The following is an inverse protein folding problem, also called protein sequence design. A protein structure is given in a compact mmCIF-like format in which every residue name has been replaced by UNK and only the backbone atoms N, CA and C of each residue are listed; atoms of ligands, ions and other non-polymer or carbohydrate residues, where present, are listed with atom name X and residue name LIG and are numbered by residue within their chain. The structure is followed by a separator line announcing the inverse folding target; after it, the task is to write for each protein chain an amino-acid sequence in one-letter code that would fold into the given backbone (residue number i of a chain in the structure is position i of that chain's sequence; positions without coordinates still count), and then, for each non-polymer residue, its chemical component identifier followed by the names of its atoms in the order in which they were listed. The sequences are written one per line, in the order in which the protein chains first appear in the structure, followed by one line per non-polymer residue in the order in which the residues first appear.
data_IF_701011284694
#
_entry.id   IF_701011284694
#
_cell.length_a   1.000
_cell.length_b   1.000
_cell.length_c   1.000
_cell.angle_alpha   90.00
_cell.angle_beta   90.00
_cell.angle_gamma   90.00
#
_symmetry.space_group_name_H-M   'P 1'
#
loop_
_entity.id
_entity.type
_entity.pdbx_description
1 polymer ?
#
# COMPACT_ATOMS: atom_id res chain seq x y z
N UNK A 1 7.18 -3.09 -25.19
CA UNK A 1 6.28 -4.13 -25.00
C UNK A 1 5.20 -4.01 -25.12
N UNK A 2 4.17 -4.16 -25.47
CA UNK A 2 2.34 -4.14 -25.40
C UNK A 2 2.05 -5.37 -25.36
N UNK A 3 2.40 -6.13 -23.86
CA UNK A 3 1.68 -7.65 -23.36
C UNK A 3 0.43 -7.80 -23.13
N UNK A 4 -0.62 -6.37 -23.01
CA UNK A 4 -1.98 -6.15 -22.90
C UNK A 4 -2.36 -6.83 -24.20
N UNK A 5 -2.23 -6.71 -25.26
CA UNK A 5 -2.52 -7.17 -26.43
C UNK A 5 -1.84 -8.41 -27.42
N UNK A 6 -1.50 -9.46 -26.25
CA UNK A 6 -0.82 -10.47 -27.24
C UNK A 6 -1.61 -11.37 -26.67
N UNK A 7 -2.07 -12.21 -27.65
CA UNK A 7 -2.93 -13.46 -28.13
C UNK A 7 -2.46 -15.03 -27.87
N UNK A 8 -0.69 -14.47 -28.36
CA UNK A 8 -0.07 -16.14 -28.18
C UNK A 8 0.04 -16.80 -27.04
N UNK A 9 0.39 -15.53 -25.85
CA UNK A 9 0.62 -16.03 -24.49
C UNK A 9 1.70 -16.83 -24.23
N UNK A 10 2.87 -16.97 -24.65
CA UNK A 10 3.44 -18.13 -24.27
C UNK A 10 4.52 -17.90 -23.50
N UNK A 11 4.62 -16.86 -22.63
CA UNK A 11 5.19 -16.75 -21.50
C UNK A 11 4.68 -17.84 -20.41
N UNK A 12 3.26 -18.11 -20.77
CA UNK A 12 2.56 -19.20 -19.89
C UNK A 12 3.81 -20.48 -19.08
N UNK A 13 4.33 -20.61 -20.48
CA UNK A 13 5.30 -21.96 -20.13
C UNK A 13 7.19 -21.04 -20.16
N UNK A 14 7.02 -20.26 -19.92
CA UNK A 14 8.51 -19.63 -19.20
C UNK A 14 9.28 -19.07 -20.42
N UNK A 15 8.63 -18.41 -21.59
CA UNK A 15 9.25 -17.59 -22.80
C UNK A 15 9.24 -16.43 -22.59
N UNK A 16 10.73 -16.07 -22.39
CA UNK A 16 11.11 -14.88 -22.81
C UNK A 16 10.54 -13.99 -23.60
N UNK A 17 9.59 -12.80 -23.78
CA UNK A 17 9.15 -12.68 -24.70
C UNK A 17 9.79 -11.07 -25.16
N UNK A 18 10.57 -10.56 -24.74
CA UNK A 18 11.86 -9.45 -24.11
C UNK A 18 13.27 -9.84 -25.03
N UNK A 19 13.89 -8.29 -24.83
CA UNK A 19 15.02 -8.38 -25.45
C UNK A 19 16.09 -8.75 -24.27
N UNK A 20 15.77 -8.26 -22.81
CA UNK A 20 16.57 -8.45 -21.79
C UNK A 20 16.79 -9.87 -21.32
N UNK A 21 18.01 -10.12 -21.38
CA UNK A 21 18.44 -11.44 -21.09
C UNK A 21 18.65 -11.91 -19.55
N UNK A 22 17.16 -12.46 -19.23
CA UNK A 22 17.11 -13.15 -17.95
C UNK A 22 17.85 -13.85 -17.06
N UNK A 23 19.15 -13.28 -16.15
CA UNK A 23 19.04 -13.31 -15.33
C UNK A 23 18.92 -12.51 -14.13
N UNK A 24 17.46 -12.44 -13.74
CA UNK A 24 17.18 -11.69 -12.74
C UNK A 24 17.63 -12.62 -11.50
N UNK A 25 18.78 -12.33 -10.95
CA UNK A 25 19.02 -13.09 -9.79
C UNK A 25 18.23 -12.22 -8.49
N UNK A 26 17.33 -12.99 -8.03
CA UNK A 26 16.49 -12.55 -6.91
C UNK A 26 17.50 -12.83 -5.65
N UNK A 27 17.49 -12.33 -4.74
CA UNK A 27 18.35 -12.46 -3.45
C UNK A 27 18.11 -11.62 -2.61
N UNK A 28 18.55 -12.27 -1.14
CA UNK A 28 18.12 -11.67 0.04
C UNK A 28 16.39 -11.28 0.26
N UNK A 29 15.87 -9.72 0.43
CA UNK A 29 14.63 -9.75 0.57
C UNK A 29 13.84 -9.86 -0.66
N UNK A 30 14.10 -9.60 -1.34
CA UNK A 30 13.63 -9.93 -2.97
C UNK A 30 13.31 -11.24 -2.95
N UNK A 31 14.30 -11.98 -2.78
CA UNK A 31 13.82 -13.09 -2.82
C UNK A 31 12.59 -14.09 -2.00
N UNK A 32 13.12 -13.55 -0.74
CA UNK A 32 11.65 -14.20 0.26
C UNK A 32 10.79 -12.89 -0.51
N UNK A 33 10.43 -12.11 -0.79
CA UNK A 33 9.31 -11.24 -1.59
C UNK A 33 8.75 -12.05 -2.43
N UNK A 34 9.31 -12.47 -3.16
CA UNK A 34 8.89 -13.12 -4.63
C UNK A 34 8.20 -14.60 -3.94
N UNK A 35 9.23 -15.21 -3.08
CA UNK A 35 8.69 -16.99 -2.46
C UNK A 35 7.56 -16.41 -1.95
N UNK A 36 7.24 -15.40 -0.69
CA UNK A 36 6.09 -15.75 -0.29
C UNK A 36 4.68 -14.72 -1.34
N UNK A 37 4.91 -14.04 -2.37
CA UNK A 37 3.56 -13.81 -3.05
C UNK A 37 3.51 -14.81 -3.88
N UNK A 38 4.27 -15.84 -4.30
CA UNK A 38 3.89 -17.30 -4.86
C UNK A 38 3.59 -18.12 -4.31
N UNK A 39 3.40 -18.26 -2.81
CA UNK A 39 3.60 -18.81 -1.73
C UNK A 39 1.56 -18.33 -1.47
N UNK A 40 1.66 -17.26 -1.53
CA UNK A 40 0.16 -16.88 -1.40
C UNK A 40 -0.72 -17.18 -2.32
N UNK A 41 -0.03 -16.99 -3.34
CA UNK A 41 -1.10 -17.52 -4.87
C UNK A 41 -1.80 -18.55 -5.02
N UNK A 42 -0.57 -19.82 -4.38
CA UNK A 42 -0.99 -21.10 -4.34
C UNK A 42 -2.01 -21.47 -3.23
N UNK A 43 -2.38 -20.03 -2.18
CA UNK A 43 -3.28 -20.82 -1.36
C UNK A 43 -4.28 -20.90 -1.54
N UNK A 44 -5.08 -22.41 -1.22
CA UNK A 44 -6.60 -22.41 -1.34
C UNK A 44 -7.80 -21.48 -0.72
N UNK A 45 -6.95 -20.81 0.74
CA UNK A 45 -8.02 -20.14 1.60
C UNK A 45 -8.69 -18.53 0.50
N UNK A 46 -9.72 -18.15 0.78
CA UNK A 46 -10.03 -17.12 0.10
C UNK A 46 -9.67 -15.86 1.11
N UNK A 47 -8.64 -15.29 1.06
CA UNK A 47 -8.58 -14.11 1.86
C UNK A 47 -8.44 -12.93 1.13
N UNK A 48 -8.77 -12.03 2.02
CA UNK A 48 -9.04 -10.40 1.74
C UNK A 48 -7.35 -9.98 2.10
N UNK A 49 -6.92 -8.60 0.94
CA UNK A 49 -5.94 -8.36 0.61
C UNK A 49 -4.84 -7.95 1.55
N UNK A 50 -6.20 -7.71 2.88
CA UNK A 50 -5.39 -6.90 3.69
C UNK A 50 -5.36 -8.63 4.73
N UNK A 51 -5.56 -9.68 4.70
CA UNK A 51 -5.32 -10.82 5.33
C UNK A 51 -3.84 -11.23 4.69
N UNK A 52 -3.45 -11.13 3.65
CA UNK A 52 -2.68 -10.86 2.15
C UNK A 52 -1.52 -10.75 2.61
N UNK A 53 -1.85 -8.90 3.15
CA UNK A 53 -0.59 -8.14 3.71
C UNK A 53 -0.33 -8.10 4.73
N UNK A 54 -0.91 -8.69 6.30
CA UNK A 54 -0.56 -9.40 7.15
C UNK A 54 0.59 -10.44 7.13
N UNK A 55 -0.17 -11.84 6.46
CA UNK A 55 0.77 -12.93 6.38
C UNK A 55 2.23 -12.56 6.09
N UNK A 56 1.81 -12.12 4.63
CA UNK A 56 2.84 -11.28 3.54
C UNK A 56 4.16 -10.48 4.71
N UNK A 57 3.44 -9.23 5.60
CA UNK A 57 4.23 -8.51 6.67
C UNK A 57 4.88 -9.22 7.75
N UNK A 58 4.39 -10.81 8.51
CA UNK A 58 4.71 -11.33 9.42
C UNK A 58 5.86 -12.22 8.69
N UNK A 59 5.21 -13.22 7.55
CA UNK A 59 6.78 -13.93 7.24
C UNK A 59 7.77 -12.90 7.01
N UNK A 60 7.47 -11.74 5.89
CA UNK A 60 8.54 -11.46 6.10
C UNK A 60 9.64 -10.47 7.11
N UNK A 61 9.39 -10.72 8.02
CA UNK A 61 9.76 -10.14 9.63
C UNK A 61 9.42 -8.42 10.16
N UNK A 62 8.12 -8.21 8.94
CA UNK A 62 7.86 -6.88 9.40
C UNK A 62 7.22 -6.72 11.04
N UNK A 63 7.92 -5.70 11.27
CA UNK A 63 7.36 -5.11 12.79
C UNK A 63 6.71 -3.88 12.61
N UNK A 64 6.94 -2.60 11.83
CA UNK A 64 6.33 -1.33 11.88
C UNK A 64 5.64 -1.43 10.31
N UNK A 65 4.04 -0.89 10.57
CA UNK A 65 3.47 -0.87 9.56
C UNK A 65 2.76 0.61 9.70
N UNK A 66 2.92 1.54 8.14
CA UNK A 66 2.60 2.43 8.20
C UNK A 66 1.19 2.30 7.58
N UNK A 67 0.48 3.60 7.32
CA UNK A 67 -1.51 3.91 6.79
C UNK A 67 -1.38 4.84 6.75
N UNK A 68 -1.47 5.44 5.38
CA UNK A 68 -1.37 7.07 4.81
C UNK A 68 -3.16 6.50 3.99
N UNK A 69 -3.53 7.18 4.71
CA UNK A 69 -5.52 7.25 4.44
C UNK A 69 -5.88 8.88 4.13
N UNK A 70 -6.71 8.65 3.50
CA UNK A 70 -7.56 9.80 3.44
C UNK A 70 -8.70 10.03 3.97
N UNK A 71 -8.38 11.53 4.68
CA UNK A 71 -9.80 12.04 5.96
C UNK A 71 -11.11 11.40 5.58
N UNK A 72 -11.47 10.75 4.23
CA UNK A 72 -13.11 10.80 3.53
C UNK A 72 -13.10 9.23 3.92
N UNK A 73 -11.85 8.75 4.56
CA UNK A 73 -12.03 7.00 4.72
C UNK A 73 -11.53 6.73 6.42
N UNK A 74 -11.58 7.77 6.81
CA UNK A 74 -10.95 7.47 8.60
C UNK A 74 -11.94 6.31 9.09
N UNK A 75 -12.83 5.94 8.85
CA UNK A 75 -13.49 4.63 9.37
C UNK A 75 -13.28 3.62 9.12
N UNK A 76 -12.75 3.63 7.71
CA UNK A 76 -12.08 2.56 6.75
C UNK A 76 -10.36 2.42 7.88
N UNK A 77 -10.19 3.62 7.73
CA UNK A 77 -8.61 3.72 8.44
C UNK A 77 -8.55 2.91 9.84
N UNK A 78 -9.48 3.13 10.64
CA UNK A 78 -9.72 2.71 12.08
C UNK A 78 -9.72 1.28 12.12
N UNK A 79 -10.53 1.19 10.78
CA UNK A 79 -10.57 -0.50 11.13
C UNK A 79 -9.08 -1.35 10.62
N UNK A 80 -8.65 -0.36 9.30
CA UNK A 80 -7.09 -0.98 9.28
C UNK A 80 -6.49 -1.39 10.31
N UNK A 81 -6.12 -0.05 11.03
CA UNK A 81 -5.49 0.02 12.15
C UNK A 81 -5.76 -0.78 13.78
N UNK A 82 -6.95 -1.13 13.64
CA UNK A 82 -7.48 -2.21 15.24
C UNK A 82 -7.48 -3.21 14.91
N UNK A 83 -6.71 -3.97 13.31
CA UNK A 83 -6.96 -5.32 13.31
C UNK A 83 -5.38 -5.39 12.80
N UNK A 84 -4.58 -4.62 12.38
CA UNK A 84 -3.11 -4.83 12.06
C UNK A 84 -2.29 -4.90 13.36
N UNK A 85 -2.77 -3.41 14.55
CA UNK A 85 -2.29 -3.00 16.18
C UNK A 85 -2.50 -4.58 16.21
N UNK A 86 -2.86 -5.54 16.54
CA UNK A 86 -2.79 -6.93 17.26
C UNK A 86 -1.56 -7.58 16.71
N UNK A 87 -1.23 -7.06 15.88
CA UNK A 87 0.80 -8.14 14.87
C UNK A 87 1.36 -7.19 14.86
N UNK A 88 1.32 -5.91 15.00
CA UNK A 88 2.11 -4.86 14.62
C UNK A 88 2.31 -3.44 15.08
N UNK A 89 3.31 -2.74 15.27
CA UNK A 89 3.81 -1.20 15.85
C UNK A 89 3.05 -0.96 14.18
N UNK A 90 1.90 0.27 14.82
CA UNK A 90 1.29 0.60 13.54
C UNK A 90 1.02 2.24 13.73
N UNK A 91 1.49 2.81 12.72
CA UNK A 91 1.76 4.10 12.37
C UNK A 91 0.54 4.34 11.47
N UNK A 92 -0.17 5.62 11.63
CA UNK A 92 -1.42 6.46 10.58
C UNK A 92 -1.12 7.81 10.58
N UNK A 93 -1.22 7.94 9.44
CA UNK A 93 -1.00 9.44 8.77
C UNK A 93 -2.22 10.09 7.84
N UNK A 94 -3.08 10.80 8.59
CA UNK A 94 -4.27 11.20 7.65
C UNK A 94 -3.65 12.38 6.50
N UNK A 95 -4.06 12.77 5.49
CA UNK A 95 -4.02 13.10 3.86
C UNK A 95 -3.72 14.59 4.54
N UNK A 96 -4.03 15.67 5.89
CA UNK A 96 -4.47 16.61 5.98
C UNK A 96 -3.27 17.25 7.13
N UNK A 97 -2.73 16.07 7.37
CA UNK A 97 -1.47 16.26 8.41
C UNK A 97 -0.12 17.14 7.53
N UNK A 98 0.32 18.27 8.12
CA UNK A 98 1.38 19.33 7.24
C UNK A 98 0.38 19.93 5.91
N UNK A 99 -0.87 19.57 6.07
CA UNK A 99 -1.84 20.46 4.49
C UNK A 99 -0.97 21.88 4.54
N UNK A 100 -1.04 22.16 3.08
CA UNK A 100 -0.71 23.35 2.47
C UNK A 100 -2.07 23.86 1.90
N UNK A 101 -1.55 25.37 2.13
CA UNK A 101 -3.01 26.20 1.81
C UNK A 101 -3.12 26.53 0.34
N UNK A 102 -4.23 25.83 -0.31
CA UNK A 102 -4.46 25.91 -1.96
C UNK A 102 -3.46 27.30 -2.25
N UNK A 103 -3.95 28.13 -2.09
CA UNK A 103 -3.26 29.70 -2.49
C UNK A 103 -1.83 29.61 -2.46
N UNK A 104 -0.75 29.08 -1.45
CA UNK A 104 0.58 28.59 -1.72
C UNK A 104 1.08 28.05 -2.39
N UNK A 105 0.12 26.94 -3.16
CA UNK A 105 0.04 26.09 -4.48
C UNK A 105 -0.37 26.63 -5.88
N UNK A 106 -0.62 28.15 -5.92
CA UNK A 106 -1.07 28.86 -6.87
C UNK A 106 -2.90 28.37 -7.70
N UNK A 107 -3.49 27.94 -6.51
CA UNK A 107 -4.95 26.77 -6.96
C UNK A 107 -5.81 27.45 -6.78
N UNK A 108 -7.04 27.72 -7.13
CA UNK A 108 -8.21 28.51 -7.11
C UNK A 108 -8.68 27.82 -5.70
N UNK A 109 -9.23 28.45 -4.88
CA UNK A 109 -10.31 27.91 -3.89
C UNK A 109 -11.71 27.82 -3.99
N UNK A 110 -11.89 26.76 -4.11
CA UNK A 110 -13.72 25.79 -4.56
C UNK A 110 -13.95 26.39 -3.69
N UNK A 111 -14.15 27.57 -2.46
CA UNK A 111 -15.58 28.00 -1.98
C UNK A 111 -14.94 29.54 -0.84
N UNK A 112 -15.78 30.02 -0.46
CA UNK A 112 -15.47 31.62 0.27
C UNK A 112 -14.65 30.54 1.90
N UNK A 113 -14.09 29.78 1.86
CA UNK A 113 -12.75 29.21 3.30
C UNK A 113 -11.52 30.27 3.28
N UNK A 114 -11.64 31.18 4.38
CA UNK A 114 -10.61 31.71 4.69
C UNK A 114 -9.50 30.87 4.42
N UNK A 115 -9.17 29.45 4.85
CA UNK A 115 -7.71 28.01 4.88
C UNK A 115 -8.99 27.44 3.71
N UNK A 116 -8.40 26.90 2.88
CA UNK A 116 -8.72 25.45 2.54
C UNK A 116 -7.52 24.69 1.70
N UNK A 117 -7.15 23.65 2.92
CA UNK A 117 -6.22 22.52 3.01
C UNK A 117 -6.02 22.19 1.86
N UNK A 118 -4.70 21.67 1.12
CA UNK A 118 -4.76 20.99 0.17
C UNK A 118 -3.86 19.92 0.76
N UNK A 119 -3.99 18.24 0.70
CA UNK A 119 -3.57 17.17 1.29
C UNK A 119 -2.18 17.34 1.03
N UNK A 120 -1.40 16.85 2.01
CA UNK A 120 0.22 16.74 1.48
C UNK A 120 0.74 15.10 1.96
N UNK A 121 0.66 14.58 0.63
CA UNK A 121 1.66 13.41 0.42
C UNK A 121 2.95 13.00 1.08
N UNK A 122 3.52 13.78 0.45
CA UNK A 122 5.18 13.93 1.03
C UNK A 122 5.29 14.28 2.07
N UNK A 123 4.23 14.82 3.47
CA UNK A 123 4.22 15.27 4.43
C UNK A 123 3.87 13.80 5.21
N UNK A 124 2.74 13.09 4.51
CA UNK A 124 2.76 11.66 5.01
C UNK A 124 3.89 10.70 4.82
N UNK A 125 4.48 10.40 3.63
CA UNK A 125 5.61 9.70 3.79
C UNK A 125 6.57 9.79 4.24
N UNK A 126 6.61 11.56 4.40
CA UNK A 126 8.48 11.92 5.20
C UNK A 126 7.90 11.45 7.00
N UNK A 127 6.35 11.73 7.65
CA UNK A 127 6.21 11.20 8.89
C UNK A 127 6.08 9.66 8.87
N UNK A 128 5.86 8.58 8.09
CA UNK A 128 5.93 7.14 8.38
C UNK A 128 7.61 6.59 7.77
N UNK A 129 8.76 7.28 7.45
CA UNK A 129 9.60 7.49 7.03
C UNK A 129 10.54 7.76 8.54
N UNK A 130 10.18 8.98 9.00
CA UNK A 130 10.80 9.29 10.46
C UNK A 130 10.30 8.50 11.74
N UNK A 131 9.08 7.35 11.50
CA UNK A 131 8.82 6.41 12.07
C UNK A 131 9.81 5.25 11.38
N UNK A 132 10.02 4.81 10.77
CA UNK A 132 10.99 3.54 10.32
C UNK A 132 10.12 2.48 9.89
N UNK A 133 9.08 2.85 9.11
CA UNK A 133 8.44 1.87 8.41
C UNK A 133 8.93 0.68 7.75
N UNK A 134 8.09 -0.59 8.14
CA UNK A 134 8.71 -2.03 7.10
C UNK A 134 7.97 -1.65 5.74
N UNK A 135 6.45 -1.32 5.77
CA UNK A 135 5.78 -1.29 4.68
C UNK A 135 4.64 -0.38 4.80
N UNK A 136 4.32 0.21 4.17
CA UNK A 136 3.28 1.02 3.55
C UNK A 136 2.01 0.95 3.38
N UNK A 137 0.72 1.29 4.19
CA UNK A 137 -0.69 0.87 3.05
C UNK A 137 -1.02 2.29 2.59
N UNK A 138 -1.49 2.39 1.71
CA UNK A 138 -2.15 3.88 0.76
C UNK A 138 -3.67 3.15 1.14
N UNK A 139 -4.37 4.16 1.32
CA UNK A 139 -6.02 3.66 1.71
C UNK A 139 -6.50 5.06 1.18
N UNK A 140 -7.30 5.11 -0.05
CA UNK A 140 -7.98 6.28 -0.33
C UNK A 140 -7.25 7.90 -0.98
N UNK A 141 -6.23 7.07 -1.03
CA UNK A 141 -5.38 8.34 -1.61
C UNK A 141 -5.57 8.88 -2.94
N UNK A 142 -6.17 9.83 -3.19
CA UNK A 142 -6.81 10.28 -5.23
C UNK A 142 -5.44 10.06 -5.69
N UNK A 143 -5.40 10.14 -6.94
CA UNK A 143 -4.45 9.88 -8.09
C UNK A 143 -3.73 11.22 -8.06
N UNK A 144 -2.37 10.39 -8.55
CA UNK A 144 -1.84 11.71 -7.66
C UNK A 144 -0.71 12.07 -6.59
N UNK A 145 -1.81 11.56 -5.49
CA UNK A 145 -1.00 11.83 -4.44
C UNK A 145 -0.70 10.44 -3.59
N UNK A 146 -1.71 9.18 -4.33
CA UNK A 146 -0.81 8.18 -4.15
C UNK A 146 0.79 7.93 -4.74
N UNK A 147 0.65 8.56 -6.20
CA UNK A 147 1.84 8.58 -6.86
C UNK A 147 3.23 9.26 -6.20
N UNK A 148 2.79 10.77 -5.67
CA UNK A 148 3.81 11.36 -4.75
C UNK A 148 4.10 10.25 -3.13
N UNK A 149 3.45 9.98 -2.62
CA UNK A 149 3.20 9.43 -1.63
C UNK A 149 4.32 7.99 -1.67
N UNK A 150 4.00 7.24 -2.88
CA UNK A 150 4.79 6.22 -3.05
C UNK A 150 6.16 6.71 -3.80
N UNK A 151 6.14 7.46 -4.17
CA UNK A 151 7.65 8.26 -4.87
C UNK A 151 8.90 8.46 -3.86
N UNK A 152 7.94 8.73 -2.72
CA UNK A 152 8.62 9.53 -1.62
C UNK A 152 8.86 8.69 -0.12
N UNK A 153 8.26 7.87 -0.33
CA UNK A 153 8.21 6.54 0.79
C UNK A 153 9.46 5.81 0.90
N UNK A 154 10.35 5.56 1.81
CA UNK A 154 11.50 5.15 2.15
C UNK A 154 10.66 3.34 1.94
N UNK A 155 9.77 2.80 2.96
CA UNK A 155 9.51 1.73 2.56
C UNK A 155 8.56 1.57 2.13
N UNK A 156 8.53 0.27 1.14
CA UNK A 156 7.65 -0.35 -0.71
C UNK A 156 6.19 -0.16 0.20
N UNK A 157 5.58 0.44 -0.31
CA UNK A 157 4.09 1.09 -0.45
C UNK A 157 3.10 -0.27 -1.37
N UNK A 158 1.37 -0.21 -0.83
CA UNK A 158 0.91 -1.24 -1.26
C UNK A 158 -0.32 -0.28 -1.08
N UNK A 159 -1.05 -0.14 -2.40
CA UNK A 159 -2.50 -0.14 -2.12
C UNK A 159 -3.35 -1.06 -1.69
N UNK A 160 -4.32 -0.31 -0.99
CA UNK A 160 -5.26 -1.59 -0.47
C UNK A 160 -6.97 -0.40 -1.06
N UNK A 161 -7.87 -1.44 -1.76
CA UNK A 161 -8.59 -1.21 -2.04
C UNK A 161 -9.50 -0.83 -1.39
N UNK A 162 -10.70 0.28 -1.22
CA UNK A 162 -11.35 0.07 -0.11
C UNK A 162 -12.66 -0.96 -0.44
N UNK A 163 -13.23 -1.14 -1.24
CA UNK A 163 -14.11 -2.38 -1.79
C UNK A 163 -13.64 -3.61 -0.98
N UNK A 164 -12.73 -3.67 -0.72
CA UNK A 164 -12.84 -4.80 -0.06
C UNK A 164 -12.86 -5.60 1.54
N UNK A 165 -12.94 -3.75 2.08
CA UNK A 165 -12.83 -3.86 3.29
C UNK A 165 -14.49 -4.22 4.04
N UNK A 166 -15.85 -3.34 3.57
CA UNK A 166 -17.21 -4.15 4.02
C UNK A 166 -17.06 -5.64 4.50
N UNK A 167 -16.07 -6.67 4.14
CA UNK A 167 -16.45 -7.98 4.27
C UNK A 167 -15.39 -8.15 5.38
N UNK A 168 -14.88 -7.67 6.45
CA UNK A 168 -13.87 -7.67 7.39
C UNK A 168 -14.84 -7.36 8.94
N UNK A 169 -16.48 -7.68 8.71
CA UNK A 169 -16.78 -7.95 10.00
C UNK A 169 -16.69 -8.76 10.69
N UNK A 170 -15.88 -9.48 10.64
CA UNK A 170 -15.29 -11.15 11.50
C UNK A 170 -14.35 -11.38 11.20
N UNK A 171 -13.43 -11.39 10.36
CA UNK A 171 -12.08 -11.55 10.26
C UNK A 171 -11.51 -11.72 11.13
N UNK A 172 -10.99 -13.19 11.71
CA UNK A 172 -10.05 -13.18 12.62
C UNK A 172 -8.90 -13.50 11.77
N UNK A 173 -7.79 -12.43 11.74
CA UNK A 173 -6.45 -12.91 11.12
C UNK A 173 -5.66 -13.64 12.32
N UNK A 174 -6.56 -14.69 12.93
CA UNK A 174 -5.73 -15.14 14.06
C UNK A 174 -5.35 -16.92 13.80
N UNK A 175 -5.45 -16.83 12.35
CA UNK A 175 -4.84 -18.18 11.56
C UNK A 175 -3.34 -18.22 11.23
N UNK A 176 -2.88 -16.80 11.27
CA UNK A 176 -1.39 -16.29 10.50
C UNK A 176 -0.10 -17.75 12.21
N UNK A 177 -0.33 -18.57 11.64
CA UNK A 177 0.95 -19.25 12.25
C UNK A 177 2.11 -18.79 11.63
#
# INVERSE_FOLDING_TARGET
MQCALCRNKECLIGKNCSVIKSRLEYSGDDLKSIQMASWLESDSAKRTKLEEIAIYSKRLGYRKIGIAFCIEHEREARLVYDLLSRYFEVFSVCCKVCSLEKESLGLRKTGNLEFEAVCNPIGQALLLNDDHTNLNIMLGLKTGYDILFAEYSEAPSITLPLLELPYLGDSEIDFIE
#
